data_IF_736410003309
#
_entry.id   IF_736410003309
#
_cell.length_a   1.000
_cell.length_b   1.000
_cell.length_c   1.000
_cell.angle_alpha   90.00
_cell.angle_beta   90.00
_cell.angle_gamma   90.00
#
_symmetry.space_group_name_H-M   'P 1'
#
loop_
_entity.id
_entity.type
_entity.pdbx_description
1 polymer ?
#
# COMPACT_ATOMS: atom_id res chain seq x y z
N UNK A 1 12.74 67.51 -5.80
CA UNK A 1 13.61 68.40 -5.58
C UNK A 1 15.12 68.31 -6.91
N UNK A 2 15.41 69.39 -7.68
CA UNK A 2 15.99 69.40 -8.50
C UNK A 2 17.34 69.33 -8.52
N UNK A 3 18.66 69.59 -9.38
CA UNK A 3 19.80 69.63 -9.14
C UNK A 3 20.57 70.46 -8.35
N UNK A 4 19.58 72.26 -8.22
CA UNK A 4 20.11 72.77 -7.17
C UNK A 4 19.37 73.17 -6.27
N UNK A 5 17.81 72.23 -5.99
CA UNK A 5 16.54 72.83 -4.68
C UNK A 5 16.94 71.28 -4.17
N UNK A 6 16.88 70.95 -2.83
CA UNK A 6 16.98 69.31 -2.11
C UNK A 6 15.67 69.11 -1.75
N UNK A 7 15.34 67.97 -1.89
CA UNK A 7 14.16 67.66 -1.73
C UNK A 7 13.13 67.88 -0.39
N UNK A 8 12.23 68.82 -0.45
CA UNK A 8 11.65 69.05 0.59
C UNK A 8 11.42 67.67 2.23
N UNK A 9 11.31 66.84 1.12
CA UNK A 9 11.57 65.59 3.06
C UNK A 9 12.60 65.20 3.79
N UNK A 10 13.45 65.41 2.39
CA UNK A 10 15.13 65.27 3.20
C UNK A 10 15.49 66.68 3.86
N UNK A 11 14.95 68.01 3.62
CA UNK A 11 14.94 68.95 4.57
C UNK A 11 14.28 68.85 5.63
N UNK A 12 12.95 68.72 5.69
CA UNK A 12 12.32 68.08 7.10
C UNK A 12 12.89 66.65 7.78
N UNK A 13 13.32 65.61 7.48
CA UNK A 13 14.24 65.26 7.76
C UNK A 13 15.19 65.21 8.56
N UNK A 14 15.84 66.26 8.29
CA UNK A 14 17.06 66.94 9.12
C UNK A 14 16.98 67.38 9.94
N UNK A 15 16.04 68.73 9.70
CA UNK A 15 15.12 69.30 10.88
C UNK A 15 14.94 69.06 11.53
N UNK A 16 13.85 67.23 11.74
CA UNK A 16 13.50 66.36 12.98
C UNK A 16 14.53 66.05 13.31
N UNK A 17 15.60 65.59 13.18
CA UNK A 17 17.12 64.99 13.51
C UNK A 17 17.32 66.04 14.69
N UNK A 18 17.33 66.84 14.45
CA UNK A 18 17.62 68.26 15.87
C UNK A 18 19.03 67.59 16.55
N UNK A 19 18.93 67.12 17.55
CA UNK A 19 20.06 66.71 18.42
C UNK A 19 20.77 66.13 17.61
N UNK A 20 20.36 65.00 17.41
CA UNK A 20 21.16 63.99 16.58
C UNK A 20 21.27 63.98 15.50
N UNK A 21 21.84 64.98 14.46
CA UNK A 21 22.50 64.64 13.11
C UNK A 21 23.02 63.47 12.46
N UNK A 22 22.81 63.09 11.53
CA UNK A 22 23.44 61.78 10.84
C UNK A 22 24.85 63.01 10.57
N UNK A 23 25.58 61.61 10.30
CA UNK A 23 27.07 61.88 10.23
C UNK A 23 27.69 62.35 8.62
N UNK A 24 26.71 61.51 7.80
CA UNK A 24 26.82 61.81 6.51
C UNK A 24 25.54 61.51 5.67
N UNK A 25 25.19 62.14 4.36
CA UNK A 25 24.26 61.81 4.18
C UNK A 25 24.83 60.78 2.06
N UNK A 26 24.43 59.64 2.43
CA UNK A 26 25.00 58.71 1.23
C UNK A 26 24.10 58.68 0.08
N UNK A 27 24.03 59.66 -1.14
CA UNK A 27 23.36 59.18 -2.37
C UNK A 27 23.73 58.32 -3.21
N UNK A 28 22.91 57.21 -3.38
CA UNK A 28 23.27 56.12 -4.23
C UNK A 28 22.11 56.33 -5.38
N UNK A 29 22.25 55.74 -6.30
CA UNK A 29 22.00 55.87 -7.79
C UNK A 29 21.31 54.47 -8.36
N UNK A 30 20.32 54.02 -8.25
CA UNK A 30 19.56 52.61 -8.78
C UNK A 30 19.77 52.77 -10.47
N UNK A 31 20.70 51.45 -10.14
CA UNK A 31 21.04 51.17 -12.04
C UNK A 31 19.69 50.31 -12.13
N UNK A 32 18.86 51.07 -13.05
CA UNK A 32 17.70 49.75 -13.74
C UNK A 32 18.02 49.74 -15.20
N UNK A 33 17.62 49.05 -15.31
CA UNK A 33 18.12 47.87 -16.52
C UNK A 33 17.21 48.20 -17.67
N UNK A 34 16.02 49.54 -17.37
CA UNK A 34 15.50 50.11 -18.40
C UNK A 34 15.60 51.67 -18.62
N UNK A 35 16.87 52.18 -17.78
CA UNK A 35 16.87 53.52 -17.81
C UNK A 35 18.69 53.38 -18.04
N UNK A 36 18.82 54.08 -19.37
CA UNK A 36 20.79 54.45 -19.41
C UNK A 36 20.70 55.76 -18.95
N UNK A 37 20.96 55.51 -17.85
CA UNK A 37 21.40 56.87 -16.99
C UNK A 37 23.05 56.87 -17.08
N UNK A 38 23.24 58.16 -17.81
CA UNK A 38 24.63 57.92 -18.31
C UNK A 38 25.57 57.73 -16.69
N UNK A 39 26.79 57.52 -16.19
CA UNK A 39 27.09 57.00 -15.05
C UNK A 39 28.04 57.95 -14.50
N UNK A 40 27.64 59.40 -14.97
CA UNK A 40 28.36 60.44 -14.57
C UNK A 40 27.86 61.35 -14.00
N UNK A 41 26.96 61.45 -13.40
CA UNK A 41 25.74 62.89 -13.02
C UNK A 41 26.50 62.92 -11.94
N UNK A 42 27.37 64.21 -11.38
CA UNK A 42 27.71 65.04 -10.43
C UNK A 42 26.93 65.10 -9.10
N UNK A 43 26.89 64.95 -8.05
CA UNK A 43 26.70 64.95 -6.68
C UNK A 43 25.22 66.62 -6.98
N UNK A 44 24.64 66.53 -6.65
CA UNK A 44 23.63 68.01 -6.27
C UNK A 44 24.86 69.13 -5.39
N UNK A 45 24.32 69.92 -6.08
CA UNK A 45 24.72 71.30 -5.42
C UNK A 45 24.05 71.58 -4.41
N UNK A 46 23.55 71.30 -3.24
CA UNK A 46 23.04 71.28 -2.44
C UNK A 46 23.01 71.82 -1.34
N UNK A 47 23.02 72.80 -1.06
CA UNK A 47 23.59 73.41 0.68
C UNK A 47 22.55 72.95 1.59
N UNK A 48 23.51 72.11 2.52
CA UNK A 48 23.13 71.01 3.41
C UNK A 48 23.85 71.04 4.66
N UNK A 49 23.24 71.17 5.98
CA UNK A 49 24.17 71.16 7.03
C UNK A 49 25.09 69.80 7.15
N UNK A 50 25.10 68.88 6.61
CA UNK A 50 25.78 67.72 6.71
C UNK A 50 26.72 66.90 5.23
N UNK A 51 27.76 66.78 5.09
CA UNK A 51 28.56 66.46 3.91
C UNK A 51 27.54 65.29 2.91
N UNK A 52 27.38 65.39 1.98
CA UNK A 52 27.08 64.83 1.08
C UNK A 52 27.95 63.93 0.24
N UNK A 53 27.93 62.51 0.37
CA UNK A 53 28.93 61.59 -0.20
C UNK A 53 28.14 60.86 -1.39
N UNK A 54 28.87 60.28 -2.49
CA UNK A 54 28.67 59.61 -3.51
C UNK A 54 29.05 57.93 -2.70
N UNK A 55 27.47 57.54 -3.01
CA UNK A 55 27.37 55.71 -2.68
C UNK A 55 28.10 54.99 -3.51
N UNK A 56 28.22 53.98 -3.49
CA UNK A 56 28.29 52.63 -4.34
C UNK A 56 26.84 52.79 -5.12
N UNK A 57 26.99 52.23 -6.40
CA UNK A 57 25.35 51.73 -7.20
C UNK A 57 24.80 50.58 -6.48
N UNK A 58 23.28 51.19 -5.91
CA UNK A 58 22.79 49.66 -5.46
C UNK A 58 21.52 49.39 -6.14
N UNK A 59 22.26 47.85 -6.41
CA UNK A 59 20.82 47.14 -6.41
C UNK A 59 19.87 46.61 -5.51
N UNK A 60 18.73 46.54 -5.83
CA UNK A 60 17.85 46.64 -4.37
C UNK A 60 17.44 45.27 -4.61
N UNK A 61 17.25 45.07 -6.13
CA UNK A 61 16.70 43.50 -6.22
C UNK A 61 18.12 42.24 -5.78
N UNK A 62 19.28 42.64 -5.66
CA UNK A 62 19.95 41.70 -5.30
C UNK A 62 20.79 42.01 -4.20
N UNK A 63 20.97 42.77 -3.40
CA UNK A 63 21.38 43.58 -2.07
C UNK A 63 21.24 42.91 -1.06
N UNK A 64 22.46 42.39 -0.32
CA UNK A 64 21.99 41.36 0.88
C UNK A 64 21.37 42.27 1.85
N UNK A 65 20.55 41.24 2.17
CA UNK A 65 19.34 42.32 3.83
C UNK A 65 20.71 41.74 5.19
N UNK A 66 20.82 42.86 5.59
CA UNK A 66 21.57 42.66 6.84
C UNK A 66 20.39 41.98 7.97
N UNK A 67 21.50 41.05 8.59
CA UNK A 67 20.64 40.36 9.78
C UNK A 67 20.44 40.85 11.14
N UNK A 68 20.54 42.56 11.13
CA UNK A 68 20.48 43.38 12.32
C UNK A 68 19.48 43.98 11.50
N UNK A 69 18.20 44.13 10.69
CA UNK A 69 17.32 44.36 10.25
C UNK A 69 15.93 43.72 10.32
N UNK A 70 15.13 44.37 11.07
CA UNK A 70 13.55 43.66 11.66
C UNK A 70 13.15 43.29 9.83
N UNK A 71 12.87 42.15 9.74
CA UNK A 71 12.41 41.56 8.39
C UNK A 71 10.58 42.58 8.54
N UNK A 72 10.33 43.22 7.46
CA UNK A 72 9.12 44.20 7.71
C UNK A 72 7.96 43.00 6.51
N UNK A 73 8.59 41.93 6.11
CA UNK A 73 7.63 40.99 5.62
C UNK A 73 6.36 40.28 6.63
N UNK A 74 6.00 40.52 7.41
CA UNK A 74 5.25 39.95 8.23
C UNK A 74 3.70 40.43 8.57
N UNK A 75 2.80 39.59 8.59
CA UNK A 75 1.21 40.21 8.62
C UNK A 75 0.50 40.30 7.66
N UNK A 76 -0.33 41.44 7.32
CA UNK A 76 -1.00 41.72 5.87
C UNK A 76 0.19 41.97 5.33
N UNK A 77 1.69 42.08 5.33
CA UNK A 77 2.43 42.55 4.26
C UNK A 77 3.64 40.96 3.89
N UNK A 78 3.46 39.78 4.80
CA UNK A 78 3.74 38.29 4.45
C UNK A 78 3.61 37.74 2.74
N UNK A 79 4.47 37.75 2.02
CA UNK A 79 4.25 36.97 1.06
C UNK A 79 3.46 36.09 0.98
N UNK A 80 2.89 35.72 -0.09
CA UNK A 80 1.59 34.54 -0.36
C UNK A 80 2.65 33.44 -0.13
N UNK A 81 1.98 32.31 0.80
CA UNK A 81 3.18 31.14 0.53
C UNK A 81 3.47 30.77 -1.01
N UNK A 82 4.23 30.71 -1.82
CA UNK A 82 4.52 29.98 -2.93
C UNK A 82 4.82 28.96 -3.21
N UNK A 83 4.55 27.93 -2.50
CA UNK A 83 4.34 26.78 -2.78
C UNK A 83 4.86 25.93 -3.98
N UNK A 84 4.87 26.86 -4.91
CA UNK A 84 5.31 26.59 -6.22
C UNK A 84 7.11 26.94 -6.66
N UNK A 85 7.47 28.36 -6.03
CA UNK A 85 8.52 28.98 -6.58
C UNK A 85 9.66 27.88 -6.06
N UNK A 86 9.99 26.81 -5.58
CA UNK A 86 11.01 26.15 -4.75
C UNK A 86 10.66 24.05 -5.84
N UNK A 87 9.76 24.47 -6.78
CA UNK A 87 9.50 23.36 -7.69
C UNK A 87 11.04 22.90 -8.39
N UNK A 88 11.64 23.75 -8.72
CA UNK A 88 12.94 23.41 -10.12
C UNK A 88 14.14 22.51 -8.52
N UNK A 89 13.93 23.22 -7.27
CA UNK A 89 14.71 22.26 -6.72
C UNK A 89 14.12 20.50 -5.83
N UNK A 90 12.84 20.20 -5.97
CA UNK A 90 12.08 19.50 -6.00
C UNK A 90 12.86 18.31 -6.93
N UNK A 91 13.09 18.64 -8.08
CA UNK A 91 13.32 17.75 -9.20
C UNK A 91 13.92 16.36 -8.71
N UNK A 92 15.21 16.72 -7.79
CA UNK A 92 16.00 15.39 -7.19
C UNK A 92 15.27 14.30 -6.73
N UNK A 93 14.42 15.13 -5.66
CA UNK A 93 13.37 14.59 -4.54
C UNK A 93 12.31 13.55 -5.54
N UNK A 94 11.98 14.05 -6.81
CA UNK A 94 10.76 13.72 -7.51
C UNK A 94 11.52 12.28 -8.64
N UNK A 95 12.69 12.56 -8.94
CA UNK A 95 13.39 10.96 -9.24
C UNK A 95 13.96 9.92 -8.54
N UNK A 96 13.97 10.14 -7.15
CA UNK A 96 14.07 9.65 -6.17
C UNK A 96 13.15 9.00 -6.12
N UNK A 97 12.02 9.53 -5.63
CA UNK A 97 10.66 9.06 -5.41
C UNK A 97 10.39 7.99 -6.69
N UNK A 98 10.25 8.52 -7.86
CA UNK A 98 10.57 8.11 -9.56
C UNK A 98 10.82 6.62 -9.00
N UNK A 99 12.37 6.82 -9.25
CA UNK A 99 13.11 5.40 -9.18
C UNK A 99 12.88 4.27 -8.29
N UNK A 100 12.84 4.89 -6.74
CA UNK A 100 11.93 3.33 -5.70
C UNK A 100 10.51 3.26 -6.14
N UNK A 101 9.68 3.97 -6.79
CA UNK A 101 8.31 3.42 -7.71
C UNK A 101 8.75 2.64 -8.31
N UNK A 102 9.99 3.09 -9.10
CA UNK A 102 9.86 1.77 -10.51
C UNK A 102 10.45 0.10 -9.96
N UNK A 103 11.34 0.50 -8.94
CA UNK A 103 12.11 -0.62 -8.19
C UNK A 103 11.35 -1.48 -7.49
N UNK A 104 10.06 -1.00 -6.55
CA UNK A 104 8.85 -1.49 -6.29
C UNK A 104 7.79 -2.52 -7.32
N UNK A 105 8.02 -1.59 -8.30
CA UNK A 105 7.06 -2.34 -9.49
C UNK A 105 7.74 -3.46 -10.17
N UNK A 106 8.64 -3.25 -10.39
CA UNK A 106 10.01 -4.59 -10.77
C UNK A 106 10.05 -5.75 -10.06
N UNK A 107 10.16 -5.42 -8.78
CA UNK A 107 10.68 -6.52 -7.79
C UNK A 107 8.99 -7.29 -7.62
N UNK A 108 8.09 -6.55 -7.79
CA UNK A 108 6.84 -7.00 -7.75
C UNK A 108 6.76 -7.93 -8.84
N UNK A 109 6.89 -7.39 -9.98
CA UNK A 109 6.31 -8.10 -10.93
C UNK A 109 7.68 -9.50 -11.25
N UNK A 110 8.57 -9.32 -11.26
CA UNK A 110 10.01 -10.73 -11.00
C UNK A 110 8.93 -11.69 -10.36
N UNK A 111 8.71 -11.68 -9.57
CA UNK A 111 7.94 -12.29 -8.51
C UNK A 111 7.09 -13.54 -9.54
N UNK A 112 6.05 -13.02 -9.97
CA UNK A 112 5.23 -13.10 -10.84
C UNK A 112 5.75 -14.02 -12.07
N UNK A 113 6.70 -13.05 -12.59
CA UNK A 113 7.47 -13.98 -13.73
C UNK A 113 7.74 -15.03 -13.70
N UNK A 114 9.22 -15.18 -12.22
CA UNK A 114 9.56 -16.57 -11.34
C UNK A 114 8.16 -17.43 -11.91
N UNK A 115 7.15 -16.97 -11.08
CA UNK A 115 6.02 -18.06 -10.70
C UNK A 115 5.58 -18.57 -12.16
N UNK A 116 5.29 -17.41 -13.05
CA UNK A 116 4.31 -17.85 -14.16
C UNK A 116 5.19 -19.04 -15.12
N UNK A 117 7.06 -18.88 -14.82
CA UNK A 117 7.84 -19.77 -15.54
C UNK A 117 7.49 -21.20 -15.11
N UNK A 118 7.29 -21.28 -13.71
CA UNK A 118 7.32 -22.23 -12.91
C UNK A 118 6.29 -22.88 -13.58
N UNK A 119 5.01 -22.61 -13.33
CA UNK A 119 3.93 -22.68 -14.03
C UNK A 119 3.92 -23.40 -15.48
N UNK A 120 4.66 -22.80 -16.49
CA UNK A 120 5.39 -22.92 -17.30
C UNK A 120 5.77 -24.52 -17.88
N UNK A 121 6.86 -24.84 -17.24
CA UNK A 121 7.48 -25.75 -16.49
C UNK A 121 7.09 -26.71 -15.99
N UNK A 122 6.03 -26.69 -15.35
CA UNK A 122 4.88 -27.65 -14.56
C UNK A 122 4.59 -27.89 -15.82
N UNK A 123 3.74 -27.30 -16.71
CA UNK A 123 2.78 -27.55 -17.80
C UNK A 123 3.61 -28.61 -18.41
N UNK A 124 4.40 -28.26 -18.81
CA UNK A 124 5.70 -29.09 -20.21
C UNK A 124 5.77 -30.49 -19.55
N UNK A 125 6.29 -30.31 -18.03
CA UNK A 125 6.14 -31.81 -17.84
C UNK A 125 4.79 -32.40 -17.33
N UNK A 126 4.01 -31.96 -17.54
CA UNK A 126 2.49 -32.74 -17.52
C UNK A 126 2.42 -33.02 -18.92
N UNK A 127 2.42 -32.29 -20.05
CA UNK A 127 2.71 -32.58 -21.54
C UNK A 127 2.84 -34.14 -21.34
N UNK A 128 4.90 -33.54 -20.93
CA UNK A 128 5.71 -34.73 -21.67
C UNK A 128 5.05 -36.20 -20.93
N UNK A 129 4.90 -35.95 -19.93
CA UNK A 129 3.91 -37.25 -18.96
C UNK A 129 2.90 -37.54 -19.56
N UNK A 130 2.11 -36.91 -20.09
CA UNK A 130 0.96 -37.52 -20.59
C UNK A 130 1.17 -37.77 -21.72
N UNK A 131 1.83 -36.92 -22.83
CA UNK A 131 2.25 -37.80 -24.34
C UNK A 131 3.20 -39.36 -24.19
N UNK A 132 3.69 -39.22 -22.72
CA UNK A 132 4.59 -40.44 -22.81
C UNK A 132 3.71 -41.52 -22.28
N UNK A 133 2.43 -41.50 -21.68
CA UNK A 133 1.71 -42.28 -21.29
C UNK A 133 0.49 -43.17 -22.32
N UNK A 134 0.35 -41.66 -22.57
CA UNK A 134 -0.89 -42.03 -23.51
C UNK A 134 -1.05 -41.94 -25.09
N UNK A 135 0.50 -41.74 -25.70
CA UNK A 135 0.09 -41.78 -26.89
C UNK A 135 0.10 -40.75 -27.93
N UNK A 136 0.98 -40.53 -28.87
CA UNK A 136 0.68 -38.67 -29.58
C UNK A 136 -0.12 -38.68 -30.34
N UNK A 137 -1.39 -39.26 -30.04
CA UNK A 137 -2.96 -39.14 -30.99
C UNK A 137 -4.14 -38.98 -31.49
N UNK A 138 -4.32 -37.88 -30.21
CA UNK A 138 -5.22 -36.84 -29.62
C UNK A 138 -5.09 -36.11 -29.32
N UNK A 139 -5.71 -35.26 -30.01
CA UNK A 139 -6.02 -33.89 -29.90
C UNK A 139 -6.46 -33.04 -29.24
N UNK A 140 -5.60 -32.14 -29.03
CA UNK A 140 -6.06 -31.16 -27.10
C UNK A 140 -6.75 -30.12 -27.64
N UNK A 141 -8.05 -30.28 -27.32
CA UNK A 141 -9.40 -29.49 -26.72
C UNK A 141 -9.63 -29.60 -24.88
N UNK A 142 -8.80 -28.77 -24.55
CA UNK A 142 -9.33 -28.72 -22.88
C UNK A 142 -8.23 -29.50 -22.13
N UNK A 143 -6.92 -29.92 -21.73
CA UNK A 143 -6.06 -30.09 -20.83
C UNK A 143 -7.06 -31.17 -19.65
N UNK A 144 -7.62 -29.55 -18.51
CA UNK A 144 -8.26 -29.84 -17.60
C UNK A 144 -9.52 -30.89 -17.58
N UNK A 145 -10.23 -30.28 -18.54
CA UNK A 145 -12.15 -30.84 -18.62
C UNK A 145 -11.81 -32.36 -18.62
N UNK A 146 -10.79 -32.30 -19.94
CA UNK A 146 -10.52 -34.39 -20.18
C UNK A 146 -9.64 -35.09 -19.38
N UNK A 147 -8.58 -34.54 -18.83
CA UNK A 147 -8.26 -34.94 -17.73
C UNK A 147 -9.17 -35.29 -16.24
N UNK A 148 -10.01 -34.82 -16.22
CA UNK A 148 -10.71 -34.88 -14.94
C UNK A 148 -12.07 -36.16 -15.85
N UNK A 149 -12.69 -35.76 -16.72
CA UNK A 149 -13.28 -37.30 -17.25
C UNK A 149 -12.44 -38.80 -17.35
N UNK A 150 -11.57 -38.59 -17.47
CA UNK A 150 -10.52 -39.83 -18.40
C UNK A 150 -10.10 -40.08 -16.50
N UNK A 151 -9.85 -39.19 -15.66
CA UNK A 151 -9.62 -39.52 -14.10
C UNK A 151 -10.55 -40.31 -13.77
N UNK A 152 -12.12 -39.77 -13.80
CA UNK A 152 -13.15 -40.18 -13.68
C UNK A 152 -13.61 -41.87 -14.02
N UNK A 153 -12.95 -41.81 -15.30
CA UNK A 153 -13.00 -43.46 -15.64
C UNK A 153 -11.83 -44.15 -15.57
N UNK A 154 -11.17 -43.51 -15.22
CA UNK A 154 -9.62 -44.74 -14.09
C UNK A 154 -9.70 -44.86 -13.12
N UNK A 155 -10.56 -43.84 -12.65
CA UNK A 155 -10.94 -44.37 -11.09
C UNK A 155 -11.77 -45.36 -10.51
N UNK A 156 -13.09 -45.50 -11.70
CA UNK A 156 -13.95 -45.97 -11.76
C UNK A 156 -13.42 -47.54 -12.41
N UNK A 157 -12.58 -47.75 -13.14
CA UNK A 157 -12.39 -48.93 -13.63
C UNK A 157 -11.23 -49.46 -12.58
N UNK A 158 -10.29 -48.61 -12.21
CA UNK A 158 -8.79 -49.19 -11.36
C UNK A 158 -9.80 -49.54 -9.64
N UNK A 159 -10.51 -49.34 -9.00
CA UNK A 159 -11.49 -49.86 -7.66
C UNK A 159 -10.46 -49.39 -6.52
N UNK A 160 -9.54 -48.40 -6.99
CA UNK A 160 -8.36 -48.22 -5.64
C UNK A 160 -8.68 -47.20 -4.71
N UNK A 161 -8.90 -47.79 -3.35
CA UNK A 161 -9.27 -46.41 -2.22
C UNK A 161 -7.91 -46.14 -1.96
N UNK A 162 -8.27 -44.11 -1.87
CA UNK A 162 -7.62 -43.51 -1.72
C UNK A 162 -8.08 -43.36 0.29
N UNK A 163 -7.04 -42.73 1.04
CA UNK A 163 -7.08 -42.44 2.51
C UNK A 163 -8.59 -41.68 2.38
N UNK A 164 -8.72 -40.51 1.68
CA UNK A 164 -9.66 -39.51 1.82
C UNK A 164 -10.96 -40.62 1.21
N UNK A 165 -11.63 -41.86 0.96
CA UNK A 165 -12.51 -42.16 0.69
C UNK A 165 -13.29 -42.78 1.66
N UNK A 166 -14.48 -42.99 1.28
CA UNK A 166 -15.75 -43.44 2.10
C UNK A 166 -15.04 -44.44 2.75
N UNK A 167 -14.61 -45.18 2.53
CA UNK A 167 -14.16 -46.85 4.02
C UNK A 167 -13.54 -46.55 4.38
N UNK A 168 -12.27 -46.06 4.61
CA UNK A 168 -11.05 -45.47 5.81
C UNK A 168 -11.85 -44.18 6.46
N UNK A 169 -12.39 -43.41 5.74
CA UNK A 169 -13.17 -42.57 6.80
C UNK A 169 -14.42 -42.92 7.51
N UNK A 170 -15.24 -43.78 6.82
CA UNK A 170 -16.25 -44.52 7.29
C UNK A 170 -15.75 -45.64 8.61
N UNK A 171 -14.79 -46.05 8.37
CA UNK A 171 -13.92 -46.88 9.28
C UNK A 171 -13.72 -46.38 10.34
N UNK A 172 -12.89 -44.76 10.22
CA UNK A 172 -12.53 -44.45 11.62
C UNK A 172 -13.43 -43.57 12.29
N UNK A 173 -14.65 -43.12 11.59
CA UNK A 173 -16.01 -42.96 11.95
C UNK A 173 -16.61 -43.59 13.00
N UNK A 174 -17.10 -45.31 12.39
CA UNK A 174 -17.48 -46.31 13.33
C UNK A 174 -17.02 -46.82 14.03
N UNK A 175 -16.07 -46.52 14.45
CA UNK A 175 -15.47 -47.18 15.70
C UNK A 175 -15.93 -46.00 16.57
N UNK A 176 -16.37 -44.65 16.59
CA UNK A 176 -16.31 -44.11 17.45
C UNK A 176 -18.12 -44.20 17.52
N UNK A 177 -18.87 -43.88 16.11
CA UNK A 177 -20.17 -43.80 16.30
C UNK A 177 -21.08 -45.00 16.77
N UNK A 178 -20.33 -46.33 16.78
CA UNK A 178 -20.19 -47.82 17.42
C UNK A 178 -20.87 -47.79 18.77
N UNK A 179 -19.94 -47.13 19.35
CA UNK A 179 -20.15 -46.30 20.98
C UNK A 179 -21.91 -46.02 21.19
N UNK A 180 -22.37 -45.35 20.20
CA UNK A 180 -23.51 -44.81 20.70
C UNK A 180 -24.81 -45.93 20.64
N UNK A 181 -25.75 -45.31 20.92
CA UNK A 181 -27.03 -46.09 21.27
C UNK A 181 -28.02 -46.30 19.91
N UNK A 182 -28.16 -47.77 19.68
CA UNK A 182 -28.84 -47.55 18.65
C UNK A 182 -30.04 -47.11 18.51
N UNK A 183 -30.07 -46.27 16.91
CA UNK A 183 -31.08 -45.38 16.58
C UNK A 183 -30.51 -43.97 16.54
N UNK A 184 -29.09 -43.48 17.09
CA UNK A 184 -28.99 -42.48 16.97
C UNK A 184 -27.83 -41.62 15.59
N UNK A 185 -28.31 -42.68 14.92
CA UNK A 185 -27.73 -42.42 13.37
C UNK A 185 -28.81 -42.28 12.26
N UNK A 186 -29.32 -40.87 11.82
CA UNK A 186 -29.99 -41.01 11.23
C UNK A 186 -29.67 -41.12 9.94
N UNK A 187 -28.60 -40.38 8.99
CA UNK A 187 -28.46 -39.75 7.77
C UNK A 187 -26.78 -39.98 7.92
N UNK A 188 -26.45 -40.52 6.76
CA UNK A 188 -24.81 -40.53 6.63
C UNK A 188 -24.48 -40.15 4.86
N UNK A 189 -24.01 -39.11 4.59
CA UNK A 189 -24.12 -38.52 3.10
C UNK A 189 -22.19 -38.37 3.19
N UNK A 190 -21.99 -38.84 1.54
CA UNK A 190 -20.56 -38.60 1.42
C UNK A 190 -20.75 -38.01 0.03
N UNK A 191 -19.71 -36.76 -0.02
CA UNK A 191 -19.05 -35.81 -0.91
C UNK A 191 -17.85 -35.16 -0.91
N UNK A 192 -17.43 -35.97 -1.88
CA UNK A 192 -15.98 -35.31 -2.61
C UNK A 192 -14.68 -35.23 -1.44
N UNK A 193 -14.67 -36.22 -0.66
CA UNK A 193 -13.94 -36.35 0.88
C UNK A 193 -14.06 -36.12 1.80
N UNK A 194 -15.54 -35.82 2.36
CA UNK A 194 -16.14 -35.15 3.48
C UNK A 194 -17.18 -36.11 3.52
N UNK A 195 -17.38 -36.61 5.11
CA UNK A 195 -18.35 -36.97 5.33
C UNK A 195 -19.41 -36.78 6.46
N UNK A 196 -20.84 -36.50 5.84
CA UNK A 196 -21.99 -36.21 7.11
C UNK A 196 -22.74 -36.85 7.11
N UNK A 197 -22.81 -36.45 8.46
CA UNK A 197 -23.35 -37.19 9.38
C UNK A 197 -24.39 -36.46 10.27
N UNK A 198 -26.14 -37.11 10.40
CA UNK A 198 -26.79 -36.44 10.83
C UNK A 198 -27.35 -37.22 12.15
N UNK A 199 -26.87 -36.80 13.69
CA UNK A 199 -26.79 -37.58 14.67
C UNK A 199 -28.07 -36.87 15.52
N UNK A 200 -28.50 -38.17 16.18
CA UNK A 200 -29.56 -37.54 17.42
C UNK A 200 -29.53 -38.18 18.56
N UNK A 201 -28.92 -37.13 19.34
CA UNK A 201 -28.26 -37.86 20.69
C UNK A 201 -29.13 -37.32 22.00
N UNK A 202 -29.59 -37.94 23.20
CA UNK A 202 -30.32 -37.69 24.37
C UNK A 202 -29.71 -36.58 24.84
N UNK A 203 -28.43 -35.91 24.87
CA UNK A 203 -28.00 -34.71 25.47
C UNK A 203 -26.79 -33.88 24.65
N UNK A 204 -26.60 -32.59 25.04
CA UNK A 204 -25.96 -31.66 24.32
C UNK A 204 -24.98 -32.04 24.90
N UNK A 205 -24.31 -32.69 26.17
CA UNK A 205 -23.15 -32.94 26.69
C UNK A 205 -22.40 -34.07 25.80
N UNK A 206 -22.89 -35.24 25.50
CA UNK A 206 -22.68 -36.30 24.79
C UNK A 206 -22.48 -35.80 23.46
N UNK A 207 -22.92 -35.08 22.66
CA UNK A 207 -22.11 -34.26 21.53
C UNK A 207 -20.71 -33.48 21.70
N UNK A 208 -20.65 -33.41 22.64
CA UNK A 208 -19.22 -32.69 22.64
C UNK A 208 -18.36 -33.34 23.26
N UNK A 209 -18.52 -34.84 23.91
CA UNK A 209 -17.87 -35.38 23.89
C UNK A 209 -17.48 -36.60 22.73
N UNK A 210 -18.65 -36.58 21.75
CA UNK A 210 -18.08 -36.96 20.61
C UNK A 210 -17.57 -36.17 19.61
N UNK A 211 -17.65 -35.08 19.29
CA UNK A 211 -16.96 -34.17 18.72
C UNK A 211 -15.11 -34.77 18.84
N UNK A 212 -15.21 -34.40 20.34
CA UNK A 212 -13.32 -34.62 21.04
C UNK A 212 -13.14 -35.76 20.65
N UNK A 213 -13.83 -37.61 21.07
CA UNK A 213 -13.48 -38.27 20.09
C UNK A 213 -13.06 -38.66 18.96
N UNK A 214 -13.85 -38.09 17.97
CA UNK A 214 -13.51 -38.04 16.75
C UNK A 214 -12.21 -36.87 16.45
N UNK A 215 -12.20 -35.67 17.15
CA UNK A 215 -11.00 -34.84 16.75
C UNK A 215 -9.87 -35.83 17.08
N UNK A 216 -9.91 -36.89 18.30
CA UNK A 216 -8.10 -37.31 18.86
C UNK A 216 -7.88 -38.37 17.79
N UNK A 217 -8.86 -38.97 17.06
CA UNK A 217 -8.57 -39.74 16.01
C UNK A 217 -7.92 -38.97 14.57
N UNK A 218 -7.71 -37.73 14.24
CA UNK A 218 -6.95 -37.21 13.59
C UNK A 218 -8.30 -36.58 12.73
N UNK A 219 -9.60 -36.63 12.88
CA UNK A 219 -10.48 -36.11 11.81
C UNK A 219 -10.76 -34.78 12.05
N UNK A 220 -10.79 -33.88 11.69
CA UNK A 220 -11.61 -32.36 11.41
C UNK A 220 -13.01 -32.59 11.66
N UNK A 221 -13.29 -31.87 12.97
CA UNK A 221 -14.94 -31.91 12.46
C UNK A 221 -15.50 -30.90 12.70
N UNK A 222 -16.57 -30.63 12.18
CA UNK A 222 -16.69 -29.08 12.05
C UNK A 222 -18.91 -29.55 12.31
N UNK A 223 -19.27 -28.87 13.32
CA UNK A 223 -20.57 -28.95 13.59
C UNK A 223 -21.49 -27.95 12.59
N UNK A 224 -21.81 -28.31 11.87
CA UNK A 224 -23.25 -27.32 10.94
C UNK A 224 -24.32 -27.02 11.23
N UNK A 225 -25.02 -27.53 12.02
CA UNK A 225 -26.46 -27.30 12.89
C UNK A 225 -26.57 -28.23 14.04
N UNK A 226 -27.29 -27.59 14.88
CA UNK A 226 -27.46 -28.45 16.40
C UNK A 226 -29.12 -27.43 16.81
N UNK A 227 -29.95 -28.71 16.73
CA UNK A 227 -31.46 -28.25 17.05
C UNK A 227 -31.49 -29.05 18.14
N UNK A 228 -32.42 -28.86 19.11
CA UNK A 228 -32.75 -29.03 20.24
C UNK A 228 -34.22 -29.80 19.91
N UNK A 229 -34.51 -30.96 19.67
CA UNK A 229 -36.32 -31.01 19.40
C UNK A 229 -36.91 -31.08 20.66
N UNK A 230 -37.02 -30.27 21.84
CA UNK A 230 -37.49 -30.19 23.00
C UNK A 230 -38.04 -30.93 23.74
N UNK A 231 -37.75 -32.26 23.34
CA UNK A 231 -38.26 -34.02 23.69
C UNK A 231 -37.11 -34.39 24.88
N UNK A 232 -36.09 -33.65 24.94
CA UNK A 232 -34.67 -34.06 25.87
C UNK A 232 -33.97 -34.64 25.00
N UNK A 233 -34.16 -34.60 23.79
CA UNK A 233 -32.92 -35.08 22.73
C UNK A 233 -32.71 -34.24 21.57
N UNK A 234 -30.85 -33.91 21.33
CA UNK A 234 -30.73 -33.19 20.28
C UNK A 234 -30.62 -33.88 19.07
N UNK A 235 -30.86 -33.15 17.85
CA UNK A 235 -30.14 -33.41 16.22
C UNK A 235 -28.74 -32.79 16.14
N UNK A 236 -28.07 -33.07 15.57
CA UNK A 236 -26.75 -32.63 15.09
C UNK A 236 -26.25 -33.05 13.76
N UNK A 237 -26.12 -32.06 13.03
CA UNK A 237 -25.67 -32.36 12.04
C UNK A 237 -23.97 -32.46 11.91
N UNK A 238 -23.13 -32.92 11.54
CA UNK A 238 -21.45 -32.97 11.52
C UNK A 238 -20.99 -33.59 10.33
N UNK A 239 -19.86 -32.48 9.82
CA UNK A 239 -19.37 -32.72 8.52
C UNK A 239 -17.94 -32.73 9.14
N UNK A 240 -17.55 -34.36 8.73
CA UNK A 240 -16.20 -34.90 8.86
C UNK A 240 -15.16 -34.60 7.82
N UNK A 241 -13.60 -34.41 7.96
CA UNK A 241 -12.71 -34.34 7.04
C UNK A 241 -11.56 -34.90 7.71
N UNK A 242 -10.36 -35.54 6.95
CA UNK A 242 -9.12 -36.18 6.92
C UNK A 242 -8.54 -34.49 7.13
N UNK A 243 -7.63 -34.55 8.12
CA UNK A 243 -6.45 -33.57 8.39
C UNK A 243 -5.68 -34.11 8.15
N UNK A 244 -4.80 -33.80 6.58
CA UNK A 244 -3.71 -34.80 6.24
C UNK A 244 -2.64 -34.14 7.35
N UNK A 245 -1.61 -34.82 8.44
CA UNK A 245 -0.87 -34.14 8.90
C UNK A 245 0.48 -33.58 7.97
N UNK A 246 0.59 -32.86 8.29
CA UNK A 246 1.68 -32.30 7.20
C UNK A 246 3.14 -32.52 8.32
#
# INVERSE_FOLDING_TARGET
>A
GDHETPPLALLLSLTAAGTHPPRQIELRQIQSADVAVSPAQDLPGWNLPVPLVRGEAWDWQRAPIPEAIPNLLWGDFAPPMRLFESLPKLRPVLFILLAAFIIEVVGTHIEWAILAQEKHALTQQQEHIFHAAFGDDSTLVDAPLQMQRNLAASRHAAGVADTTDLIPLLDSAAQVIGTLNAGSLRSLNYDSGKLELDLKLAQSVDFDALTKKLQSRGLKVRTSDMHDLGDGTSQAKLTLSLEALQ
#
